data_IF_072716046446
#
_entry.id   IF_072716046446
#
_cell.length_a   1.000
_cell.length_b   1.000
_cell.length_c   1.000
_cell.angle_alpha   90.00
_cell.angle_beta   90.00
_cell.angle_gamma   90.00
#
_symmetry.space_group_name_H-M   'P 1'
#
loop_
_entity.id
_entity.type
_entity.pdbx_description
1 polymer ?
#
# COMPACT_ATOMS: atom_id res chain seq x y z
N UNK A 1 -13.58 28.66 5.27
CA UNK A 1 -12.94 27.80 5.06
C UNK A 1 -12.02 26.63 5.45
N UNK A 2 -12.96 26.00 6.23
CA UNK A 2 -11.48 24.82 6.91
C UNK A 2 -11.59 23.58 5.00
N UNK A 3 -10.04 24.34 4.71
CA UNK A 3 -9.65 23.11 3.73
C UNK A 3 -8.91 21.95 4.48
N UNK A 4 -9.49 21.11 4.48
CA UNK A 4 -8.92 19.99 4.57
C UNK A 4 -7.40 19.87 4.10
N UNK A 5 -6.20 19.82 5.03
CA UNK A 5 -5.29 20.18 4.33
C UNK A 5 -4.51 18.77 3.81
N UNK A 6 -5.20 18.04 2.94
CA UNK A 6 -4.73 16.68 1.98
C UNK A 6 -6.05 16.31 0.77
N UNK A 7 -5.18 16.65 0.13
CA UNK A 7 -5.77 16.25 -1.50
C UNK A 7 -5.80 14.91 -1.67
N UNK A 8 -7.96 14.48 -1.92
CA UNK A 8 -7.89 12.87 -2.36
C UNK A 8 -7.15 12.68 -3.72
N UNK A 9 -6.91 12.89 -4.60
CA UNK A 9 -6.10 12.75 -5.52
C UNK A 9 -4.34 12.68 -5.14
N UNK A 10 -3.73 13.23 -4.48
CA UNK A 10 -2.87 13.06 -3.54
C UNK A 10 -2.54 11.52 -2.82
N UNK A 11 -3.75 11.39 -2.13
CA UNK A 11 -3.66 10.00 -2.06
C UNK A 11 -3.75 8.95 -2.64
N UNK A 12 -4.73 8.90 -3.56
CA UNK A 12 -4.74 8.26 -4.93
C UNK A 12 -3.56 7.40 -5.26
N UNK A 13 -3.11 9.12 -5.47
CA UNK A 13 -1.84 8.52 -6.54
C UNK A 13 -0.41 8.16 -5.46
N UNK A 14 -0.31 8.42 -4.05
CA UNK A 14 0.56 7.70 -2.73
C UNK A 14 -0.16 5.87 -3.54
N UNK A 15 -1.37 5.97 -2.54
CA UNK A 15 -1.68 4.37 -2.60
C UNK A 15 -1.60 4.18 -4.17
N UNK A 16 -1.55 4.64 -5.46
CA UNK A 16 -1.22 3.90 -6.64
C UNK A 16 0.37 3.80 -6.86
N UNK A 17 1.28 4.63 -5.89
CA UNK A 17 2.95 4.03 -5.68
C UNK A 17 3.19 2.65 -5.05
N UNK A 18 2.18 2.70 -3.89
CA UNK A 18 2.64 1.65 -2.89
C UNK A 18 2.47 0.38 -3.46
N UNK A 19 0.91 0.11 -4.42
CA UNK A 19 0.39 -0.66 -4.97
C UNK A 19 1.89 -1.58 -5.91
N UNK A 20 2.32 -0.44 -6.90
CA UNK A 20 3.96 -0.30 -7.94
C UNK A 20 4.65 -1.21 -6.47
N UNK A 21 5.04 -0.83 -5.74
CA UNK A 21 6.27 -0.94 -4.59
C UNK A 21 5.52 -2.81 -4.10
N UNK A 22 4.60 -2.83 -3.75
CA UNK A 22 4.32 -4.28 -3.82
C UNK A 22 4.40 -5.17 -4.97
N UNK A 23 3.65 -4.93 -5.91
CA UNK A 23 4.06 -5.65 -6.86
C UNK A 23 5.03 -6.21 -7.35
N UNK A 24 6.23 -5.33 -7.52
CA UNK A 24 7.41 -5.29 -7.52
C UNK A 24 8.34 -6.02 -6.08
N UNK A 25 7.37 -6.03 -5.03
CA UNK A 25 8.91 -7.05 -4.22
C UNK A 25 7.44 -8.54 -4.16
N UNK A 26 6.69 -8.44 -4.14
CA UNK A 26 6.11 -9.75 -4.43
C UNK A 26 6.54 -10.64 -5.17
N UNK A 27 7.19 -10.18 -6.24
CA UNK A 27 8.26 -10.82 -7.60
C UNK A 27 9.44 -11.34 -7.08
N UNK A 28 9.70 -10.85 -6.26
CA UNK A 28 11.53 -11.08 -5.63
C UNK A 28 11.62 -12.43 -5.23
N UNK A 29 9.99 -13.09 -4.39
CA UNK A 29 10.40 -14.07 -3.63
C UNK A 29 10.45 -15.51 -4.60
N UNK A 30 10.35 -15.13 -5.80
CA UNK A 30 10.06 -16.32 -6.86
C UNK A 30 11.82 -16.54 -6.90
N UNK A 31 12.73 -15.70 -6.72
CA UNK A 31 14.58 -16.09 -7.14
C UNK A 31 15.15 -16.18 -6.53
N UNK A 32 14.61 -16.62 -5.12
CA UNK A 32 15.92 -17.87 -4.46
C UNK A 32 16.47 -19.09 -5.09
N UNK A 33 17.92 -18.79 -5.46
CA UNK A 33 18.23 -20.27 -5.86
C UNK A 33 18.15 -21.03 -5.48
N UNK A 34 17.89 -22.50 -5.64
CA UNK A 34 17.62 -23.89 -5.14
C UNK A 34 18.94 -24.80 -4.74
N UNK A 35 19.60 -24.29 -6.19
CA UNK A 35 21.07 -25.23 -6.14
C UNK A 35 22.52 -24.10 -6.09
N UNK A 36 22.84 -24.57 -4.52
CA UNK A 36 24.29 -24.23 -3.96
C UNK A 36 25.09 -25.44 -3.65
N UNK A 37 25.66 -26.12 -4.04
CA UNK A 37 26.24 -27.51 -4.46
C UNK A 37 26.64 -27.75 -3.41
N UNK A 38 26.88 -27.31 -2.25
CA UNK A 38 26.95 -27.68 -0.68
C UNK A 38 26.05 -27.59 -0.14
N UNK A 39 25.44 -28.71 0.68
CA UNK A 39 24.53 -28.95 1.14
C UNK A 39 24.21 -27.91 2.99
N UNK A 40 25.34 -27.91 3.36
CA UNK A 40 25.43 -26.99 4.74
C UNK A 40 25.26 -25.50 4.19
N UNK A 41 25.33 -25.14 2.77
CA UNK A 41 25.11 -23.87 2.61
C UNK A 41 23.70 -23.93 2.03
N UNK A 42 23.42 -24.75 0.89
CA UNK A 42 21.82 -24.83 0.80
C UNK A 42 20.78 -24.94 1.91
N UNK A 43 21.38 -25.26 3.10
CA UNK A 43 20.41 -25.79 4.35
C UNK A 43 20.68 -23.65 5.14
N UNK A 44 21.88 -23.17 5.13
CA UNK A 44 22.22 -21.77 5.55
C UNK A 44 20.89 -21.13 4.68
N UNK A 45 21.44 -21.23 3.47
CA UNK A 45 20.41 -20.25 2.17
C UNK A 45 18.81 -20.75 2.49
N UNK A 46 18.20 -21.87 2.85
CA UNK A 46 16.82 -22.30 2.94
C UNK A 46 16.81 -21.97 4.38
N UNK A 47 17.29 -21.67 5.29
CA UNK A 47 16.53 -21.15 6.58
C UNK A 47 16.44 -19.53 6.15
N UNK A 48 17.40 -18.80 5.83
CA UNK A 48 17.41 -17.34 5.63
C UNK A 48 16.35 -17.02 4.43
N UNK A 49 16.01 -17.98 3.71
CA UNK A 49 15.03 -17.81 2.62
C UNK A 49 13.87 -17.63 3.29
N UNK A 50 13.39 -18.78 4.88
CA UNK A 50 12.60 -18.69 4.97
C UNK A 50 11.97 -18.05 6.25
N UNK A 51 12.85 -17.63 6.66
CA UNK A 51 12.91 -15.58 7.58
C UNK A 51 12.58 -15.25 7.21
N UNK A 52 12.98 -14.99 5.93
CA UNK A 52 13.20 -14.02 5.43
C UNK A 52 11.90 -13.46 4.63
N UNK A 53 11.21 -14.98 4.15
CA UNK A 53 9.97 -14.67 3.50
C UNK A 53 8.58 -14.61 4.53
N UNK A 54 8.83 -14.79 5.88
CA UNK A 54 7.59 -14.70 6.63
C UNK A 54 7.74 -13.09 6.74
N UNK A 55 9.19 -12.61 7.00
CA UNK A 55 9.09 -11.51 7.67
C UNK A 55 8.38 -10.15 5.83
N UNK A 56 9.00 -11.01 4.79
CA UNK A 56 8.37 -9.73 3.89
C UNK A 56 7.00 -10.51 3.31
N UNK A 57 6.46 -11.12 3.56
CA UNK A 57 5.69 -11.52 3.35
C UNK A 57 4.27 -10.75 3.89
N UNK A 58 4.65 -10.39 5.67
CA UNK A 58 3.81 -9.65 6.45
C UNK A 58 4.26 -8.01 5.96
N UNK A 59 5.54 -7.80 5.95
CA UNK A 59 6.02 -6.32 5.04
C UNK A 59 4.68 -5.80 3.63
N UNK A 60 4.73 -7.48 2.50
CA UNK A 60 3.96 -7.12 1.63
C UNK A 60 2.48 -6.86 2.46
N UNK A 61 2.10 -7.68 3.03
CA UNK A 61 0.57 -7.17 3.40
C UNK A 61 0.34 -5.97 4.21
N UNK A 62 1.12 -5.40 5.06
CA UNK A 62 0.62 -4.24 5.68
C UNK A 62 1.30 -3.32 4.86
N UNK A 63 1.52 -3.39 3.26
CA UNK A 63 1.66 -2.03 1.97
C UNK A 63 0.10 -2.39 1.61
N UNK A 64 -0.07 -3.48 1.62
CA UNK A 64 -1.64 -3.72 0.89
C UNK A 64 -2.19 -3.13 1.85
N UNK A 65 -2.90 -3.20 3.19
CA UNK A 65 -3.38 -2.35 4.03
C UNK A 65 -3.53 -0.90 3.92
N UNK A 66 -2.17 -0.86 3.92
CA UNK A 66 -2.27 0.99 3.76
C UNK A 66 -2.59 1.46 2.99
N UNK A 67 -2.36 0.56 1.46
CA UNK A 67 -2.76 1.37 0.15
C UNK A 67 -4.77 1.46 0.26
N UNK A 68 -4.97 0.50 0.93
CA UNK A 68 -6.55 0.15 1.32
C UNK A 68 -6.69 1.30 2.43
N UNK A 69 -6.22 1.85 3.00
CA UNK A 69 -6.10 3.19 3.76
C UNK A 69 -6.24 4.34 3.44
N UNK A 70 -5.49 4.46 2.63
CA UNK A 70 -5.27 5.87 1.68
C UNK A 70 -6.71 5.83 0.37
N UNK A 71 -6.77 4.84 0.07
CA UNK A 71 -7.96 4.97 -1.11
C UNK A 71 -9.26 5.20 0.15
N UNK A 72 -9.79 4.65 1.01
CA UNK A 72 -10.40 4.85 2.02
C UNK A 72 -11.26 5.97 2.39
N UNK A 73 -9.75 6.65 2.62
CA UNK A 73 -9.23 8.00 3.23
C UNK A 73 -9.67 8.95 2.21
N UNK A 74 -9.36 8.66 0.82
CA UNK A 74 -9.26 9.71 -0.26
C UNK A 74 -11.37 9.80 -0.52
N UNK A 75 -11.81 8.74 -0.44
CA UNK A 75 -13.33 8.29 -0.71
C UNK A 75 -14.21 9.72 0.21
N UNK A 76 -13.44 9.14 1.36
CA UNK A 76 -13.89 10.17 2.79
C UNK A 76 -14.11 11.40 2.48
N UNK A 77 -12.75 11.65 2.15
CA UNK A 77 -12.66 13.43 1.98
C UNK A 77 -13.46 13.91 0.81
N UNK A 78 -13.80 13.14 -0.20
CA UNK A 78 -14.22 13.41 -1.60
C UNK A 78 -15.20 13.66 -1.08
N UNK A 79 -15.86 12.39 -0.25
CA UNK A 79 -17.54 12.54 -0.02
C UNK A 79 -17.92 13.50 0.84
N UNK A 80 -17.09 13.99 2.11
CA UNK A 80 -17.14 15.07 2.78
C UNK A 80 -17.03 16.93 2.07
N UNK A 81 -15.84 17.12 0.81
CA UNK A 81 -16.23 17.53 0.19
C UNK A 81 -17.25 18.31 -0.55
N UNK A 82 -17.98 16.60 -0.94
CA UNK A 82 -19.37 17.16 -1.56
C UNK A 82 -20.49 17.31 -1.14
N UNK A 83 -20.25 17.07 0.20
CA UNK A 83 -21.71 17.33 0.74
C UNK A 83 -21.35 18.67 1.74
N UNK A 84 -20.31 19.41 2.16
CA UNK A 84 -19.86 20.71 2.18
C UNK A 84 -20.15 21.47 0.98
N UNK A 85 -20.40 21.04 -0.23
CA UNK A 85 -20.46 22.33 -1.66
C UNK A 85 -22.27 21.95 -1.39
N UNK A 86 -22.97 21.00 -0.74
CA UNK A 86 -24.45 21.09 -1.13
C UNK A 86 -25.24 21.54 0.19
N UNK A 87 -24.70 22.63 0.96
CA UNK A 87 -25.95 23.13 2.38
C UNK A 87 -25.74 24.30 2.00
N UNK A 88 -26.41 24.67 0.60
CA UNK A 88 -26.28 26.10 0.35
C UNK A 88 -27.82 26.43 -0.68
N UNK A 89 -28.68 25.44 -0.62
CA UNK A 89 -30.49 26.24 -0.88
C UNK A 89 -30.42 27.90 -0.95
N UNK A 90 -30.46 28.54 -2.18
CA UNK A 90 -30.97 29.72 -2.29
C UNK A 90 -30.81 30.77 -0.94
N UNK A 91 -29.38 31.78 -1.72
CA UNK A 91 -29.55 32.66 -0.59
C UNK A 91 -30.52 33.99 -1.19
N UNK A 92 -31.91 34.21 -1.09
CA UNK A 92 -32.57 35.24 -1.50
C UNK A 92 -32.00 36.70 -1.36
N UNK A 93 -31.64 37.18 -2.18
CA UNK A 93 -31.85 38.97 -2.50
C UNK A 93 -30.47 39.64 -1.51
#
# INVERSE_FOLDING_TARGET
MSKFSVDPESLRTTAARLEGVRDSAGAFMETCPADVGHADVARSVSRLAVDTADSWKSAVEDLAHLVERLRQSADLYERTDRDVVVPGGAVPK
#
